data_IF_058073213069
#
_entry.id   IF_058073213069
#
_cell.length_a   1.000
_cell.length_b   1.000
_cell.length_c   1.000
_cell.angle_alpha   90.00
_cell.angle_beta   90.00
_cell.angle_gamma   90.00
#
_symmetry.space_group_name_H-M   'P 1'
#
loop_
_entity.id
_entity.type
_entity.pdbx_description
1 polymer ?
#
# COMPACT_ATOMS: atom_id res chain seq x y z
N UNK A 1 13.54 -15.21 -1.57
CA UNK A 1 13.35 -14.15 -1.92
C UNK A 1 12.47 -13.62 -2.68
N UNK A 2 11.49 -13.55 -1.88
CA UNK A 2 10.13 -13.04 -3.45
C UNK A 2 10.05 -11.37 -3.89
N UNK A 3 10.76 -11.94 -4.98
CA UNK A 3 10.43 -10.45 -5.69
C UNK A 3 8.94 -9.92 -6.68
N UNK A 4 8.75 -8.69 -5.93
CA UNK A 4 8.04 -8.16 -7.07
C UNK A 4 8.15 -7.59 -8.76
N UNK A 5 7.80 -8.39 -9.49
CA UNK A 5 7.68 -7.29 -10.62
C UNK A 5 6.89 -6.31 -11.07
N UNK A 6 7.53 -5.33 -11.44
CA UNK A 6 6.83 -4.25 -11.91
C UNK A 6 7.31 -3.04 -13.12
N UNK A 7 6.32 -2.42 -13.18
CA UNK A 7 6.53 -1.28 -14.23
C UNK A 7 6.39 -0.07 -14.02
N UNK A 8 7.37 0.70 -14.28
CA UNK A 8 7.52 2.09 -14.27
C UNK A 8 6.37 3.03 -15.37
N UNK A 9 5.02 3.69 -14.73
CA UNK A 9 4.18 4.23 -15.72
C UNK A 9 4.54 6.15 -15.32
N UNK A 10 4.02 7.25 -16.93
CA UNK A 10 4.60 8.24 -16.92
C UNK A 10 3.68 8.95 -15.41
N UNK A 11 2.49 8.58 -15.31
CA UNK A 11 1.35 9.35 -14.79
C UNK A 11 0.87 8.61 -12.99
N UNK A 12 1.41 7.43 -13.22
CA UNK A 12 1.26 6.34 -11.82
C UNK A 12 2.98 6.15 -11.21
N UNK A 13 3.57 6.07 -9.99
CA UNK A 13 4.67 5.96 -10.25
C UNK A 13 5.25 4.34 -10.50
N UNK A 14 4.30 3.50 -10.23
CA UNK A 14 4.55 1.67 -10.06
C UNK A 14 3.17 1.15 -10.35
N UNK A 15 3.73 -0.02 -11.23
CA UNK A 15 2.38 -0.55 -11.88
C UNK A 15 2.71 -2.20 -11.42
N UNK A 16 1.75 -3.01 -11.53
CA UNK A 16 2.59 -4.77 -10.52
C UNK A 16 2.25 -5.20 -11.66
N UNK A 17 3.10 -6.32 -11.84
CA UNK A 17 2.83 -7.05 -13.49
C UNK A 17 2.73 -8.66 -13.39
N UNK A 18 3.23 -9.03 -11.91
CA UNK A 18 3.07 -10.49 -11.31
C UNK A 18 1.84 -10.04 -10.49
N UNK A 19 0.46 -10.93 -10.07
CA UNK A 19 0.14 -10.90 -8.67
C UNK A 19 1.25 -11.46 -7.58
N UNK A 20 1.05 -10.39 -6.23
CA UNK A 20 1.74 -10.65 -5.26
C UNK A 20 0.56 -11.40 -3.92
N UNK A 21 0.70 -12.44 -3.30
CA UNK A 21 0.02 -12.31 -2.24
C UNK A 21 0.69 -12.07 -0.81
N UNK A 22 0.65 -11.60 0.44
CA UNK A 22 1.47 -11.47 1.38
C UNK A 22 0.32 -11.89 2.51
N UNK A 23 0.64 -12.72 3.23
CA UNK A 23 -0.02 -12.74 4.78
C UNK A 23 -0.02 -11.83 5.86
N UNK A 24 -0.58 -10.93 6.49
CA UNK A 24 -0.98 -9.54 6.98
C UNK A 24 -1.58 -10.55 8.21
N UNK A 25 -1.15 -9.91 9.14
CA UNK A 25 -1.40 -10.13 10.62
C UNK A 25 -2.87 -9.56 10.63
N UNK A 26 -3.76 -8.84 10.01
CA UNK A 26 -5.53 -8.09 9.51
C UNK A 26 -6.12 -9.12 9.64
N UNK A 27 -7.16 -9.37 10.90
CA UNK A 27 -8.19 -10.24 10.74
C UNK A 27 -9.51 -9.53 9.97
N UNK A 28 -10.27 -9.44 9.63
CA UNK A 28 -11.33 -8.38 9.50
C UNK A 28 -12.40 -9.83 9.38
N UNK A 29 -14.02 -9.30 9.65
CA UNK A 29 -15.12 -9.77 9.84
C UNK A 29 -15.51 -10.64 8.35
N UNK A 30 -15.24 -9.18 7.49
CA UNK A 30 -15.95 -9.81 5.91
C UNK A 30 -15.07 -9.53 4.84
N UNK A 31 -14.44 -10.34 3.77
CA UNK A 31 -13.43 -10.06 2.82
C UNK A 31 -13.80 -8.39 2.36
N UNK A 32 -12.34 -7.96 2.42
CA UNK A 32 -12.38 -6.48 1.69
C UNK A 32 -11.75 -6.09 0.31
N UNK A 33 -12.41 -5.59 -0.37
CA UNK A 33 -11.89 -5.67 -2.04
C UNK A 33 -12.36 -4.08 -2.40
N UNK A 34 -10.87 -3.91 -3.10
CA UNK A 34 -10.73 -3.07 -4.05
C UNK A 34 -10.87 -3.30 -5.63
N UNK A 35 -11.62 -2.60 -6.09
CA UNK A 35 -11.86 -2.67 -7.32
C UNK A 35 -13.71 -3.01 -8.01
N UNK A 36 -13.76 -2.77 -9.47
CA UNK A 36 -15.33 -3.52 -9.22
C UNK A 36 -15.40 -5.37 -9.42
N UNK A 37 -16.29 -5.67 -8.85
CA UNK A 37 -16.41 -7.09 -8.53
C UNK A 37 -16.98 -7.60 -9.97
N UNK A 38 -17.95 -7.13 -10.88
CA UNK A 38 -17.94 -7.33 -12.03
C UNK A 38 -17.23 -7.02 -13.45
N UNK A 39 -15.80 -6.59 -13.30
CA UNK A 39 -15.06 -6.05 -13.86
C UNK A 39 -13.47 -6.45 -13.47
N UNK A 40 -12.74 -6.00 -12.13
CA UNK A 40 -11.71 -6.38 -12.10
C UNK A 40 -11.67 -6.23 -10.26
N UNK A 41 -11.02 -6.89 -9.78
CA UNK A 41 -10.47 -7.15 -8.51
C UNK A 41 -9.20 -6.65 -8.56
N UNK A 42 -8.66 -5.45 -8.16
CA UNK A 42 -6.77 -5.73 -7.80
C UNK A 42 -6.92 -5.39 -6.50
N UNK A 43 -7.13 -5.51 -4.98
CA UNK A 43 -6.91 -5.84 -3.80
C UNK A 43 -7.74 -6.78 -3.32
N UNK A 44 -7.56 -7.47 -2.75
CA UNK A 44 -8.37 -8.39 -2.29
C UNK A 44 -7.54 -8.60 -0.83
N UNK A 45 -8.52 -8.38 0.91
CA UNK A 45 -7.77 -8.56 2.02
C UNK A 45 -9.02 -10.19 2.44
N UNK A 46 -8.79 -11.33 2.29
CA UNK A 46 -9.47 -12.03 2.99
C UNK A 46 -9.71 -12.06 4.67
N UNK A 47 -10.66 -13.46 5.39
CA UNK A 47 -10.86 -13.05 6.72
C UNK A 47 -9.57 -13.02 7.50
N UNK A 48 -9.00 -13.92 6.53
CA UNK A 48 -7.71 -15.06 7.11
C UNK A 48 -6.23 -14.17 7.38
N UNK A 49 -6.59 -12.63 6.95
CA UNK A 49 -5.80 -11.42 6.43
C UNK A 49 -4.22 -12.10 5.59
N UNK A 50 -4.77 -12.72 4.35
CA UNK A 50 -3.90 -12.63 3.32
C UNK A 50 -4.80 -11.71 2.12
N UNK A 51 -3.36 -10.89 2.30
CA UNK A 51 -3.59 -9.35 1.19
C UNK A 51 -3.36 -10.15 -0.40
N UNK A 52 -3.85 -10.40 -1.54
CA UNK A 52 -3.89 -10.74 -2.59
C UNK A 52 -4.18 -9.08 -3.36
N UNK A 53 -2.86 -8.93 -4.07
CA UNK A 53 -2.92 -7.84 -5.16
C UNK A 53 -2.63 -8.18 -6.03
N UNK A 54 -3.79 -8.16 -7.05
CA UNK A 54 -3.60 -8.46 -8.38
C UNK A 54 -2.54 -7.70 -9.56
N UNK A 55 -2.24 -8.46 -10.84
CA UNK A 55 -1.64 -7.73 -11.78
C UNK A 55 -2.33 -6.68 -12.38
N UNK A 56 -1.45 -5.73 -12.41
CA UNK A 56 -2.37 -4.38 -12.94
C UNK A 56 -2.47 -3.01 -11.79
N UNK A 57 -2.28 -3.21 -10.72
CA UNK A 57 -2.67 -2.45 -9.26
C UNK A 57 -1.25 -1.38 -9.71
N UNK A 58 -2.03 -0.31 -10.30
CA UNK A 58 -0.88 1.09 -9.76
C UNK A 58 -1.04 1.32 -8.47
N UNK A 59 0.02 1.73 -7.98
CA UNK A 59 0.14 2.40 -6.71
C UNK A 59 1.88 3.26 -6.57
N UNK A 60 2.35 4.45 -6.09
CA UNK A 60 2.79 5.43 -5.62
C UNK A 60 3.86 4.87 -5.22
N UNK A 61 4.21 4.04 -5.18
CA UNK A 61 5.52 3.47 -4.51
C UNK A 61 6.00 3.86 -3.11
N UNK A 62 7.68 4.19 -2.77
CA UNK A 62 7.90 4.66 -1.91
C UNK A 62 7.55 6.24 -1.95
N UNK A 63 6.95 7.23 -1.09
CA UNK A 63 6.72 8.34 -0.76
C UNK A 63 7.62 9.05 0.40
N UNK A 64 8.33 10.28 0.18
CA UNK A 64 9.12 10.95 0.65
C UNK A 64 10.81 10.62 0.67
N UNK A 65 11.81 11.60 1.45
CA UNK A 65 13.21 10.64 1.07
C UNK A 65 13.82 9.95 1.47
N UNK A 66 13.35 8.48 1.48
CA UNK A 66 13.63 7.47 1.66
C UNK A 66 14.16 7.02 0.18
N UNK A 67 15.47 6.67 0.27
CA UNK A 67 16.01 6.21 -0.67
C UNK A 67 15.41 4.76 -1.56
N UNK A 68 14.95 5.06 -2.50
CA UNK A 68 14.61 3.79 -3.27
C UNK A 68 15.22 2.60 -3.65
N UNK A 69 15.19 1.54 -2.95
CA UNK A 69 15.82 0.55 -2.05
C UNK A 69 14.73 -0.42 -2.72
N UNK A 70 15.02 -1.91 -3.54
CA UNK A 70 14.67 -2.73 -4.01
C UNK A 70 13.64 -3.47 -2.90
N UNK A 71 14.64 -3.06 -1.85
CA UNK A 71 13.64 -3.48 0.12
C UNK A 71 12.76 -3.26 0.60
N UNK A 72 12.29 -1.77 -0.36
CA UNK A 72 11.31 -0.63 0.26
C UNK A 72 10.11 -1.04 -0.66
N UNK A 73 10.40 -1.38 -2.10
CA UNK A 73 9.03 -1.80 -3.08
C UNK A 73 8.49 -2.39 -2.51
N UNK A 74 8.24 -3.67 -2.09
CA UNK A 74 7.46 -4.93 -1.32
C UNK A 74 6.53 -4.54 -0.44
N UNK A 75 7.36 -3.62 0.25
CA UNK A 75 6.80 -2.60 1.54
C UNK A 75 6.19 -2.06 1.16
N UNK A 76 6.28 -0.98 0.24
CA UNK A 76 5.85 0.41 -0.28
C UNK A 76 4.12 -0.57 -0.91
N UNK A 77 4.50 -1.51 -1.51
CA UNK A 77 3.31 -1.96 -2.19
C UNK A 77 2.07 -2.37 -1.49
N UNK A 78 2.29 -3.27 -0.43
CA UNK A 78 1.52 -3.38 0.58
C UNK A 78 0.90 -2.70 1.44
N UNK A 79 2.22 -1.80 2.07
CA UNK A 79 1.64 -0.26 2.52
C UNK A 79 0.01 0.35 2.45
N UNK A 80 0.55 0.81 0.56
CA UNK A 80 -0.44 1.56 -0.14
C UNK A 80 -1.88 0.64 -0.31
N UNK A 81 -1.96 -0.49 -0.97
CA UNK A 81 -2.82 -1.23 -0.59
C UNK A 81 -3.96 -1.82 0.46
N UNK A 82 -3.12 -1.47 1.95
CA UNK A 82 -3.88 -1.64 2.93
C UNK A 82 -4.21 -0.10 3.27
N UNK A 83 -3.57 0.95 2.83
CA UNK A 83 -4.19 2.49 2.87
C UNK A 83 -5.17 2.95 2.25
N UNK A 84 -5.71 2.13 0.95
CA UNK A 84 -6.29 2.27 -0.39
C UNK A 84 -7.90 1.53 0.45
N UNK A 85 -7.54 0.42 1.06
CA UNK A 85 -8.67 -0.13 2.30
C UNK A 85 -9.33 0.88 3.16
N UNK A 86 -8.26 1.47 3.66
CA UNK A 86 -8.52 2.77 4.45
C UNK A 86 -9.26 3.48 4.02
N UNK A 87 -8.48 3.99 2.99
CA UNK A 87 -9.10 5.59 2.08
C UNK A 87 -10.25 5.40 1.85
N UNK A 88 -10.91 3.98 1.32
CA UNK A 88 -12.57 3.33 0.88
C UNK A 88 -13.28 3.12 1.96
N UNK A 89 -13.01 3.34 3.19
CA UNK A 89 -13.70 3.02 4.53
C UNK A 89 -14.23 1.57 4.56
N UNK A 90 -13.37 0.61 3.76
CA UNK A 90 -13.55 -0.46 4.13
C UNK A 90 -12.77 -1.11 5.30
N UNK A 91 -11.61 -0.46 5.87
CA UNK A 91 -10.90 -1.05 7.07
C UNK A 91 -10.64 0.51 7.90
N UNK A 92 -10.63 0.06 9.01
CA UNK A 92 -10.50 1.65 10.33
C UNK A 92 -9.43 1.66 10.20
N UNK A 93 -8.61 3.07 9.74
CA UNK A 93 -7.96 3.85 9.77
C UNK A 93 -7.52 3.58 11.07
N UNK A 94 -8.03 3.99 12.38
CA UNK A 94 -7.65 4.28 13.26
C UNK A 94 -7.05 2.84 14.08
N UNK A 95 -7.39 1.72 14.14
CA UNK A 95 -7.56 0.68 14.62
C UNK A 95 -6.35 -0.07 13.94
N UNK A 96 -6.04 0.43 12.49
CA UNK A 96 -5.38 -0.91 11.35
C UNK A 96 -4.04 0.28 11.05
N UNK A 97 -4.05 1.00 11.41
CA UNK A 97 -3.12 1.95 10.69
C UNK A 97 -1.93 1.61 11.39
N UNK A 98 -1.74 1.75 12.72
CA UNK A 98 -0.22 0.79 13.45
C UNK A 98 -0.12 -0.16 12.50
N UNK A 99 -1.26 -1.46 12.56
CA UNK A 99 -0.45 -2.55 12.12
C UNK A 99 -0.38 -2.83 10.66
N UNK A 100 -0.65 -1.48 9.60
CA UNK A 100 -0.36 -1.50 8.16
C UNK A 100 1.40 -1.40 8.40
N UNK A 101 1.37 0.05 9.39
CA UNK A 101 3.19 0.74 9.44
C UNK A 101 4.26 -0.33 9.79
N UNK A 102 3.38 -1.26 10.96
CA UNK A 102 4.44 -2.48 11.49
C UNK A 102 4.52 -3.30 10.20
N UNK A 103 3.47 -3.72 9.57
CA UNK A 103 3.34 -4.96 8.54
C UNK A 103 4.67 -4.01 7.22
N UNK A 104 4.67 -3.01 6.88
CA UNK A 104 5.80 -2.19 6.28
C UNK A 104 7.17 -2.36 6.88
N UNK A 105 7.36 -2.26 7.99
CA UNK A 105 8.61 -2.52 8.63
C UNK A 105 9.11 -3.67 8.71
N UNK A 106 8.18 -4.40 8.61
CA UNK A 106 8.66 -6.44 8.61
C UNK A 106 9.02 -6.73 7.62
N UNK A 107 8.27 -6.38 6.65
CA UNK A 107 8.27 -6.28 4.95
C UNK A 107 10.17 -6.12 4.74
N UNK A 108 10.54 -4.66 5.28
CA UNK A 108 11.58 -3.68 5.16
C UNK A 108 12.86 -4.68 5.35
N UNK A 109 13.08 -5.47 6.96
CA UNK A 109 13.46 -5.94 7.57
C UNK A 109 13.60 -7.45 7.23
N UNK A 110 12.64 -8.15 6.36
CA UNK A 110 13.11 -9.17 6.07
C UNK A 110 13.59 -9.36 4.26
N UNK A 111 13.44 -7.91 3.80
CA UNK A 111 14.18 -7.41 2.42
C UNK A 111 15.82 -7.58 2.78
N UNK A 112 16.03 -7.11 3.73
CA UNK A 112 17.27 -6.94 4.17
C UNK A 112 17.53 -5.41 4.37
N UNK A 113 16.84 -4.72 4.46
CA UNK A 113 16.84 -3.24 4.72
C UNK A 113 17.77 -3.13 6.43
N UNK A 114 18.32 -2.31 7.00
CA UNK A 114 18.87 -1.75 8.08
C UNK A 114 17.62 -1.57 8.78
N UNK A 115 17.80 -2.43 10.13
CA UNK A 115 16.76 -1.89 11.12
C UNK A 115 16.62 -0.53 11.78
N UNK A 116 17.98 0.17 11.78
CA UNK A 116 17.84 1.79 12.24
C UNK A 116 17.03 2.52 11.29
N UNK A 117 16.92 1.76 9.66
CA UNK A 117 16.54 2.67 8.56
C UNK A 117 14.88 2.16 8.25
N UNK A 118 14.86 0.74 8.62
CA UNK A 118 13.44 0.36 9.15
C UNK A 118 12.62 0.89 9.75
N UNK A 119 13.21 1.48 11.03
CA UNK A 119 12.80 2.12 12.72
C UNK A 119 12.57 3.54 12.05
N UNK A 120 13.10 4.30 11.10
CA UNK A 120 13.39 5.84 10.79
C UNK A 120 11.77 5.79 9.85
N UNK A 121 12.11 4.38 8.90
CA UNK A 121 10.83 4.68 8.08
C UNK A 121 9.28 4.61 8.74
N UNK A 122 9.29 3.83 9.48
CA UNK A 122 8.19 3.63 10.30
C UNK A 122 7.77 4.97 11.31
N UNK A 123 8.58 5.25 11.81
CA UNK A 123 8.34 6.65 12.46
C UNK A 123 7.85 7.94 11.21
N UNK A 124 8.28 7.61 10.08
CA UNK A 124 8.32 8.96 9.28
C UNK A 124 6.64 8.49 8.43
N UNK A 125 6.56 7.80 8.37
CA UNK A 125 4.81 7.56 7.62
C UNK A 125 4.10 6.97 8.74
N UNK A 126 4.24 7.11 10.37
CA UNK A 126 3.37 7.28 11.18
C UNK A 126 3.01 8.96 11.04
N UNK A 127 4.18 9.88 10.80
CA UNK A 127 3.88 11.54 10.95
C UNK A 127 3.14 11.91 10.18
N UNK A 128 4.02 11.42 8.65
CA UNK A 128 3.22 11.77 7.46
C UNK A 128 1.90 11.10 6.82
N UNK A 129 2.04 10.03 7.10
CA UNK A 129 0.72 9.29 7.46
C UNK A 129 -0.74 9.81 7.14
N UNK A 130 -0.83 10.14 7.79
CA UNK A 130 -2.00 11.30 8.83
C UNK A 130 -2.50 12.18 7.89
N UNK A 131 -2.21 12.53 7.10
CA UNK A 131 -2.31 13.21 5.99
C UNK A 131 -2.71 12.47 4.66
N UNK A 132 -1.78 11.41 4.36
CA UNK A 132 -2.23 10.18 3.05
C UNK A 132 -3.58 9.49 3.66
N UNK A 133 -4.15 9.34 4.26
CA UNK A 133 -4.88 8.38 5.01
C UNK A 133 -6.20 9.12 5.49
N UNK A 134 -6.23 10.62 5.04
CA UNK A 134 -7.46 11.39 5.12
C UNK A 134 -8.42 11.10 3.89
N UNK A 135 -9.56 10.95 3.65
CA UNK A 135 -10.04 10.82 2.30
C UNK A 135 -9.71 12.15 1.73
N UNK A 136 -9.51 11.95 0.53
CA UNK A 136 -9.65 13.34 -0.50
C UNK A 136 -10.77 13.70 -0.51
N UNK A 137 -10.74 15.60 -0.37
CA UNK A 137 -11.82 16.29 -0.14
C UNK A 137 -12.18 16.61 -1.23
N UNK A 138 -13.55 16.17 -2.56
CA UNK A 138 -13.62 16.20 -3.80
C UNK A 138 -13.76 17.76 -4.11
N UNK A 139 -13.07 18.33 -3.39
CA UNK A 139 -13.14 19.82 -3.54
C UNK A 139 -11.78 20.56 -4.55
N UNK A 140 -11.72 20.71 -6.33
CA UNK A 140 -11.06 21.49 -6.78
C UNK A 140 -9.94 21.21 -7.90
N UNK A 141 -9.73 20.12 -8.35
CA UNK A 141 -9.96 21.35 -9.75
C UNK A 141 -10.58 20.88 -11.35
N UNK A 142 -11.33 20.93 -11.98
CA UNK A 142 -11.34 20.66 -13.56
C UNK A 142 -10.58 22.12 -14.25
N UNK A 143 -9.17 21.26 -14.53
CA UNK A 143 -8.47 22.52 -15.60
C UNK A 143 -8.66 22.34 -16.48
N UNK A 144 -9.71 23.01 -17.16
CA UNK A 144 -9.91 23.00 -18.79
C UNK A 144 -8.77 23.70 -19.80
N UNK A 145 -7.82 22.99 -20.58
CA UNK A 145 -6.96 23.49 -21.06
C UNK A 145 -7.30 23.84 -22.67
N UNK A 146 -7.00 25.05 -23.60
CA UNK A 146 -7.46 25.61 -24.43
C UNK A 146 -7.32 24.66 -25.66
#
# INVERSE_FOLDING_TARGET
MDHIVYKNLRNYKYQLVKPYSFQTEIKTNSPLQIGNPDVKIFVDLNRDGMLNIEAGYAWDGPSGPTIDTKTFMRGSLVHDALYQLMREEKLDRDGYRETADRILKKICLEDGMNSFRAAYVYKFVRWFGESSAKPKDESKEWEVAP
#
